data_IF_630150878356
#
_entry.id   IF_630150878356
#
_cell.length_a   1.000
_cell.length_b   1.000
_cell.length_c   1.000
_cell.angle_alpha   90.00
_cell.angle_beta   90.00
_cell.angle_gamma   90.00
#
_symmetry.space_group_name_H-M   'P 1'
#
loop_
_entity.id
_entity.type
_entity.pdbx_description
1 polymer ?
#
# COMPACT_ATOMS: atom_id res chain seq x y z
N UNK A 1 -25.14 41.77 14.14
CA UNK A 1 -24.47 42.29 12.79
C UNK A 1 -23.02 41.94 12.96
N UNK A 2 -22.33 41.34 12.17
CA UNK A 2 -20.81 41.41 11.19
C UNK A 2 -19.85 42.07 12.58
N UNK A 3 -18.89 41.93 12.19
CA UNK A 3 -17.94 40.12 11.49
C UNK A 3 -16.61 40.47 12.19
N UNK A 4 -16.28 39.37 12.76
CA UNK A 4 -14.95 38.57 13.05
C UNK A 4 -13.89 38.74 11.78
N UNK A 5 -12.62 39.34 11.58
CA UNK A 5 -11.78 38.62 10.44
C UNK A 5 -10.63 38.28 11.31
N UNK A 6 -10.15 37.55 11.54
CA UNK A 6 -8.75 36.64 11.59
C UNK A 6 -7.81 37.30 10.61
N UNK A 7 -6.63 37.46 10.89
CA UNK A 7 -5.60 36.54 9.57
C UNK A 7 -4.54 36.02 10.93
N UNK A 8 -4.55 34.83 10.65
CA UNK A 8 -3.52 33.43 11.30
C UNK A 8 -2.59 33.55 10.39
N UNK A 9 -1.50 34.26 10.23
CA UNK A 9 -0.36 34.05 9.09
C UNK A 9 0.41 33.08 9.60
N UNK A 10 0.47 31.69 8.72
CA UNK A 10 1.41 30.53 8.46
C UNK A 10 2.66 30.93 7.61
N UNK A 11 3.66 30.70 8.52
CA UNK A 11 5.21 30.97 7.23
C UNK A 11 5.25 29.37 7.60
N UNK A 12 5.58 29.20 5.93
CA UNK A 12 6.35 27.80 5.27
C UNK A 12 7.60 27.98 5.35
N UNK A 13 8.41 27.45 6.18
CA UNK A 13 9.84 27.55 6.25
C UNK A 13 10.19 26.29 5.53
N UNK A 14 10.87 26.41 4.28
CA UNK A 14 11.43 25.48 3.82
C UNK A 14 13.08 25.65 3.55
N UNK A 15 13.27 24.31 4.61
CA UNK A 15 15.09 23.82 4.71
C UNK A 15 15.28 22.92 3.49
N UNK A 16 16.61 24.11 2.92
CA UNK A 16 16.60 23.02 1.52
C UNK A 16 18.30 22.80 2.20
N UNK A 17 18.46 21.41 2.20
CA UNK A 17 19.93 20.74 2.37
C UNK A 17 20.99 20.62 1.35
N UNK A 18 21.73 21.34 0.98
CA UNK A 18 22.82 20.85 -0.27
C UNK A 18 23.87 19.65 -0.26
N UNK A 19 23.45 18.66 -0.65
CA UNK A 19 24.69 17.26 -0.61
C UNK A 19 25.38 17.10 -1.44
N UNK A 20 26.79 18.25 -1.50
CA UNK A 20 27.67 17.99 -2.53
C UNK A 20 28.38 16.60 -2.79
N UNK A 21 27.92 15.74 -3.48
CA UNK A 21 28.62 14.80 -4.23
C UNK A 21 29.77 14.89 -4.68
N UNK A 22 30.90 14.30 -4.51
CA UNK A 22 32.11 13.99 -4.48
C UNK A 22 32.93 13.32 -5.51
N UNK A 23 33.36 14.35 -6.44
CA UNK A 23 33.68 12.92 -7.93
C UNK A 23 35.09 12.09 -7.76
N UNK A 24 34.88 10.92 -8.19
CA UNK A 24 35.78 9.76 -8.26
C UNK A 24 35.87 9.13 -9.94
N UNK A 25 36.50 9.89 -10.43
CA UNK A 25 37.06 9.16 -11.69
C UNK A 25 37.79 7.30 -11.72
N UNK A 26 37.42 6.88 -12.58
CA UNK A 26 38.61 6.31 -13.15
C UNK A 26 37.85 5.27 -14.76
N UNK A 27 38.52 5.76 -15.65
CA UNK A 27 38.87 5.23 -17.01
C UNK A 27 38.51 3.91 -17.87
N UNK A 28 37.43 4.15 -18.55
CA UNK A 28 37.72 3.56 -20.02
C UNK A 28 38.20 1.90 -20.54
N UNK A 29 38.08 1.61 -21.68
CA UNK A 29 38.15 0.30 -22.73
C UNK A 29 37.70 -1.00 -22.24
N UNK A 30 36.69 -1.99 -22.67
CA UNK A 30 36.93 -1.56 -24.72
C UNK A 30 36.01 -1.75 -25.47
N UNK A 31 35.83 -1.06 -26.89
CA UNK A 31 34.81 -1.46 -27.62
C UNK A 31 35.01 -3.00 -28.75
N UNK A 32 33.86 -3.85 -29.03
CA UNK A 32 34.38 -4.56 -29.69
C UNK A 32 32.98 -5.03 -30.49
N UNK A 33 32.78 -4.24 -31.62
CA UNK A 33 31.66 -4.37 -32.64
C UNK A 33 32.24 -5.69 -33.70
N UNK A 34 30.87 -6.54 -33.44
CA UNK A 34 30.66 -7.50 -34.37
C UNK A 34 29.36 -7.13 -35.36
N UNK A 35 29.42 -7.42 -36.46
CA UNK A 35 28.06 -7.15 -37.43
C UNK A 35 26.88 -8.36 -37.66
N UNK A 36 25.80 -7.84 -37.85
CA UNK A 36 24.74 -8.39 -38.08
C UNK A 36 24.75 -8.79 -39.83
N UNK A 37 24.84 -10.12 -40.00
CA UNK A 37 24.18 -10.30 -41.43
C UNK A 37 24.60 -11.43 -41.49
N UNK A 38 23.80 -12.68 -42.07
CA UNK A 38 22.12 -12.34 -42.74
C UNK A 38 21.28 -14.14 -42.79
N UNK A 39 19.76 -14.20 -42.77
CA UNK A 39 19.37 -15.45 -43.14
C UNK A 39 19.91 -16.69 -42.88
N UNK A 40 18.40 -17.66 -42.59
CA UNK A 40 17.69 -18.76 -43.30
C UNK A 40 18.46 -19.81 -42.94
N UNK A 41 17.14 -20.23 -41.73
CA UNK A 41 16.22 -21.91 -42.22
C UNK A 41 16.80 -23.54 -42.05
N UNK A 42 15.93 -24.31 -41.26
CA UNK A 42 15.66 -25.70 -41.66
C UNK A 42 16.64 -26.72 -40.73
N UNK A 43 15.63 -27.03 -39.50
CA UNK A 43 14.99 -28.66 -39.33
C UNK A 43 16.13 -29.29 -40.04
N UNK A 44 16.32 -30.43 -38.38
CA UNK A 44 15.76 -31.46 -38.35
C UNK A 44 17.13 -32.76 -37.89
N UNK A 45 16.21 -33.73 -36.96
CA UNK A 45 17.06 -34.77 -36.41
C UNK A 45 17.75 -35.17 -36.04
N UNK A 46 17.94 -35.76 -34.56
CA UNK A 46 19.03 -37.08 -34.32
C UNK A 46 17.96 -37.46 -32.99
N UNK A 47 17.62 -38.68 -33.28
CA UNK A 47 16.85 -39.72 -32.86
C UNK A 47 17.66 -40.30 -31.78
N UNK A 48 17.78 -40.45 -30.72
CA UNK A 48 17.86 -41.75 -29.40
C UNK A 48 19.16 -42.73 -30.13
N UNK A 49 19.95 -42.68 -28.69
CA UNK A 49 20.21 -43.92 -27.68
C UNK A 49 20.48 -43.79 -26.92
N UNK A 50 20.71 -43.69 -25.31
CA UNK A 50 20.56 -45.45 -24.83
C UNK A 50 19.51 -44.64 -23.62
N UNK A 51 18.80 -45.14 -23.48
CA UNK A 51 17.66 -46.18 -21.59
C UNK A 51 18.56 -46.84 -21.50
N UNK A 52 19.74 -47.03 -20.03
CA UNK A 52 19.48 -47.87 -19.13
C UNK A 52 19.37 -47.28 -17.81
N UNK A 53 18.14 -47.77 -17.48
CA UNK A 53 17.14 -47.52 -15.92
C UNK A 53 18.36 -46.93 -14.59
N UNK A 54 17.86 -47.03 -14.09
CA UNK A 54 18.03 -47.03 -12.58
C UNK A 54 18.13 -45.23 -11.60
N UNK A 55 17.08 -44.29 -11.13
CA UNK A 55 17.19 -44.76 -9.92
C UNK A 55 15.47 -43.73 -10.04
N UNK A 56 14.66 -44.40 -9.38
CA UNK A 56 13.17 -43.68 -8.97
C UNK A 56 13.70 -43.07 -7.42
N UNK A 57 14.43 -42.12 -7.05
CA UNK A 57 14.95 -41.32 -5.78
C UNK A 57 13.47 -40.38 -5.60
N UNK A 58 12.54 -40.64 -5.11
CA UNK A 58 11.80 -39.45 -4.25
C UNK A 58 12.05 -38.13 -4.50
N UNK A 59 11.28 -37.21 -5.84
CA UNK A 59 11.35 -35.74 -5.81
C UNK A 59 10.98 -35.50 -3.79
N UNK A 60 12.07 -35.62 -2.89
CA UNK A 60 11.99 -35.05 -1.52
C UNK A 60 11.41 -33.32 -1.48
N UNK A 61 10.18 -33.32 -1.40
CA UNK A 61 9.88 -32.50 -0.77
C UNK A 61 10.79 -31.49 -0.38
N UNK A 62 10.96 -30.34 -0.92
CA UNK A 62 11.81 -29.57 0.02
C UNK A 62 11.01 -28.46 1.21
N UNK A 63 11.66 -29.07 2.42
CA UNK A 63 11.32 -28.99 3.84
C UNK A 63 11.57 -27.59 3.99
N UNK A 64 10.31 -26.73 3.76
CA UNK A 64 10.95 -25.54 4.74
C UNK A 64 11.66 -25.04 5.84
N UNK A 65 12.61 -24.64 5.75
CA UNK A 65 13.77 -24.41 6.71
C UNK A 65 13.03 -23.28 7.38
N UNK A 66 13.13 -24.09 8.93
CA UNK A 66 12.63 -22.74 9.91
C UNK A 66 13.65 -21.73 9.63
N UNK A 67 13.26 -20.37 9.60
CA UNK A 67 13.65 -19.44 9.85
C UNK A 67 13.47 -19.07 10.91
N UNK A 68 15.48 -18.71 11.18
CA UNK A 68 15.99 -18.48 12.32
C UNK A 68 15.05 -16.84 12.84
N UNK A 69 14.68 -16.65 13.77
CA UNK A 69 13.63 -15.58 13.81
C UNK A 69 14.44 -14.17 13.61
N UNK A 70 14.66 -13.68 12.38
CA UNK A 70 14.60 -12.17 12.26
C UNK A 70 13.42 -11.79 12.13
N UNK A 71 13.34 -10.48 13.03
CA UNK A 71 12.06 -9.67 12.64
C UNK A 71 12.24 -9.31 11.30
N UNK A 72 10.25 -8.64 10.98
CA UNK A 72 10.50 -7.87 9.88
C UNK A 72 10.81 -6.88 9.74
N UNK A 73 10.32 -5.81 11.44
CA UNK A 73 9.83 -5.31 11.82
C UNK A 73 10.13 -4.50 13.31
N UNK A 74 10.51 -3.42 13.81
CA UNK A 74 10.78 -3.52 14.96
C UNK A 74 10.19 -2.00 15.50
N UNK A 75 9.38 -1.84 16.15
CA UNK A 75 8.67 -0.31 16.30
C UNK A 75 9.84 0.55 16.76
N UNK A 76 9.88 2.06 16.44
CA UNK A 76 10.72 3.12 16.32
C UNK A 76 10.59 3.99 17.66
N UNK A 77 9.38 3.53 18.16
CA UNK A 77 9.11 4.10 20.09
C UNK A 77 9.41 2.99 20.93
N UNK A 78 9.38 2.18 20.31
CA UNK A 78 10.07 1.38 21.36
C UNK A 78 10.72 -0.16 20.89
N UNK A 79 11.60 -0.83 21.06
CA UNK A 79 12.87 -1.54 20.79
C UNK A 79 12.36 -2.65 21.34
N UNK A 80 11.22 -3.03 22.15
CA UNK A 80 10.94 -4.75 22.79
C UNK A 80 9.02 -4.73 22.00
N UNK A 81 8.99 -3.98 20.53
CA UNK A 81 7.78 -4.30 20.19
C UNK A 81 8.30 -4.59 18.47
N UNK A 82 8.15 -6.18 18.37
CA UNK A 82 9.01 -6.54 17.12
C UNK A 82 7.58 -7.45 16.35
N UNK A 83 7.99 -7.73 15.26
CA UNK A 83 7.10 -8.26 14.13
C UNK A 83 8.12 -9.53 13.80
N UNK A 84 7.56 -10.31 13.45
CA UNK A 84 8.32 -11.82 12.67
C UNK A 84 7.36 -12.54 12.16
N UNK A 85 7.52 -12.78 10.56
CA UNK A 85 6.60 -13.42 9.81
C UNK A 85 6.69 -15.23 10.26
N UNK A 86 5.80 -15.60 9.85
CA UNK A 86 5.95 -17.08 10.71
C UNK A 86 6.13 -18.48 9.49
N UNK A 87 6.21 -17.68 8.24
CA UNK A 87 6.27 -18.21 7.04
C UNK A 87 6.83 -17.10 5.88
N UNK A 88 8.11 -17.66 5.24
CA UNK A 88 8.19 -16.49 4.14
C UNK A 88 8.47 -17.61 2.64
N UNK A 89 7.69 -16.75 1.90
CA UNK A 89 7.74 -17.65 0.78
C UNK A 89 7.89 -16.64 -0.84
N UNK A 90 8.02 -16.46 -1.87
CA UNK A 90 8.41 -15.77 -2.78
C UNK A 90 9.65 -15.68 -2.89
N UNK A 91 10.64 -16.02 -2.48
CA UNK A 91 12.28 -15.40 -2.53
C UNK A 91 12.18 -14.54 -1.58
N UNK A 92 11.36 -14.61 -0.47
CA UNK A 92 11.48 -13.66 0.88
C UNK A 92 10.75 -12.38 0.38
N UNK A 93 9.52 -12.51 -0.65
CA UNK A 93 8.72 -11.46 -0.76
C UNK A 93 7.05 -11.52 -0.29
N UNK A 94 6.34 -12.92 0.43
CA UNK A 94 5.76 -13.40 1.01
C UNK A 94 5.60 -13.85 2.49
N UNK A 95 4.66 -12.57 3.12
CA UNK A 95 4.93 -13.13 4.56
C UNK A 95 3.62 -13.95 5.27
N UNK A 96 3.29 -14.90 5.27
CA UNK A 96 2.26 -15.72 5.63
C UNK A 96 2.07 -16.10 6.82
N UNK A 97 0.96 -15.20 8.00
CA UNK A 97 0.99 -15.20 9.34
C UNK A 97 1.83 -14.39 9.67
N UNK A 98 1.68 -14.13 11.36
CA UNK A 98 2.60 -13.12 11.90
C UNK A 98 3.02 -13.15 13.23
N UNK A 99 3.95 -12.92 13.79
CA UNK A 99 4.05 -13.23 15.46
C UNK A 99 4.31 -11.86 15.69
N UNK A 100 3.54 -10.94 16.71
CA UNK A 100 3.66 -9.85 17.59
C UNK A 100 4.37 -10.40 18.37
N UNK A 101 5.88 -9.69 19.13
CA UNK A 101 6.60 -9.93 20.55
C UNK A 101 6.27 -8.17 20.90
N UNK A 102 5.47 -8.27 22.58
CA UNK A 102 5.44 -6.80 23.03
C UNK A 102 5.90 -7.22 24.31
N UNK A 103 6.97 -6.59 24.55
CA UNK A 103 7.79 -6.46 26.30
C UNK A 103 7.96 -7.94 26.55
N UNK A 104 8.35 -9.27 25.65
CA UNK A 104 8.78 -10.66 25.39
C UNK A 104 7.43 -11.32 25.60
N UNK A 105 6.04 -10.58 25.69
CA UNK A 105 4.93 -11.85 25.60
C UNK A 105 4.77 -11.89 23.89
N UNK A 106 4.44 -12.79 23.14
CA UNK A 106 4.10 -13.25 21.89
C UNK A 106 2.81 -13.92 21.82
N UNK A 107 2.08 -13.10 20.32
CA UNK A 107 1.16 -13.90 19.79
C UNK A 107 1.03 -14.14 18.86
N UNK A 108 0.78 -14.71 18.12
CA UNK A 108 0.38 -15.45 16.53
C UNK A 108 -0.91 -14.75 15.90
N UNK A 109 -0.21 -14.36 14.62
CA UNK A 109 -1.12 -14.04 13.81
C UNK A 109 -1.62 -15.08 12.33
N UNK A 110 -2.42 -15.98 12.48
CA UNK A 110 -1.83 -16.78 11.23
C UNK A 110 -2.64 -16.30 10.10
N UNK A 111 -3.58 -15.64 9.60
CA UNK A 111 -4.68 -14.67 8.72
C UNK A 111 -3.74 -13.59 8.52
N UNK A 112 -2.83 -13.49 9.16
CA UNK A 112 -1.98 -11.89 8.42
C UNK A 112 -1.35 -12.71 7.14
N UNK A 113 -1.47 -11.71 6.13
CA UNK A 113 -0.74 -11.79 5.21
C UNK A 113 -0.05 -10.50 4.54
N UNK A 114 1.59 -10.52 4.16
CA UNK A 114 1.76 -9.05 4.30
C UNK A 114 2.94 -9.61 3.28
N UNK A 115 3.49 -8.34 2.31
CA UNK A 115 4.60 -8.62 1.26
C UNK A 115 5.47 -7.96 2.01
N UNK A 116 6.69 -8.28 1.52
CA UNK A 116 8.67 -8.03 1.76
C UNK A 116 8.88 -6.94 1.36
N UNK A 117 10.31 -6.80 0.81
CA UNK A 117 11.13 -5.76 -0.19
C UNK A 117 10.51 -4.15 0.64
N UNK A 118 10.58 -3.75 -0.35
CA UNK A 118 10.03 -2.00 -0.20
C UNK A 118 8.75 -2.18 0.61
N UNK A 119 8.10 -2.88 0.68
CA UNK A 119 6.43 -2.69 0.98
C UNK A 119 6.55 -3.66 2.30
N UNK A 120 8.07 -3.66 3.00
CA UNK A 120 7.66 -4.48 4.30
C UNK A 120 6.81 -4.17 5.61
N UNK A 121 5.88 -4.98 6.59
CA UNK A 121 5.31 -4.49 7.26
C UNK A 121 5.82 -3.65 8.38
N UNK A 122 5.30 -2.31 8.73
CA UNK A 122 5.39 -1.43 9.67
C UNK A 122 4.79 -1.93 11.26
N UNK A 123 5.76 -1.39 12.11
CA UNK A 123 5.16 -1.55 13.60
C UNK A 123 5.18 -0.21 14.24
N UNK A 124 4.44 -0.25 15.51
CA UNK A 124 4.45 1.32 16.07
C UNK A 124 3.58 1.07 17.30
N UNK A 125 4.58 1.87 18.24
CA UNK A 125 3.59 1.77 19.40
C UNK A 125 3.38 3.24 19.95
N UNK A 126 2.09 3.73 20.09
CA UNK A 126 1.74 5.05 19.99
C UNK A 126 0.27 5.14 20.80
N UNK A 127 0.14 5.94 21.21
CA UNK A 127 -1.13 6.83 21.82
C UNK A 127 -1.91 7.48 20.76
N UNK A 128 -2.79 6.75 19.99
CA UNK A 128 -3.60 6.95 19.17
C UNK A 128 -4.79 8.08 18.74
N UNK A 129 -5.54 7.77 20.40
CA UNK A 129 -6.44 8.77 20.78
C UNK A 129 -6.38 9.52 21.80
N UNK A 130 -4.98 9.73 21.85
CA UNK A 130 -4.53 10.93 23.22
C UNK A 130 -5.22 10.05 25.06
N UNK A 131 -5.55 9.15 24.84
CA UNK A 131 -6.31 8.93 26.30
C UNK A 131 -4.76 8.79 27.33
N UNK A 132 -3.82 8.83 27.08
CA UNK A 132 -2.53 8.73 27.87
C UNK A 132 -1.84 7.00 27.98
N UNK A 133 -2.53 6.18 27.36
CA UNK A 133 -2.23 4.46 26.82
C UNK A 133 -1.81 4.62 25.20
N UNK A 134 -1.11 3.80 25.33
CA UNK A 134 -0.76 3.53 24.17
C UNK A 134 -1.59 2.08 23.67
N UNK A 135 -1.33 2.11 22.20
CA UNK A 135 -1.93 0.64 21.28
C UNK A 135 -0.50 0.53 20.52
N UNK A 136 -1.04 -0.71 20.10
CA UNK A 136 0.76 -1.11 18.55
C UNK A 136 -0.35 -1.01 17.71
N UNK A 137 0.08 -0.38 16.52
CA UNK A 137 -0.28 -0.52 14.98
C UNK A 137 0.46 -1.43 14.22
N UNK A 138 -0.07 -2.06 13.21
CA UNK A 138 0.72 -2.89 12.82
C UNK A 138 -0.04 -2.53 10.91
N UNK A 139 0.77 -2.67 10.37
CA UNK A 139 0.93 -2.07 8.95
C UNK A 139 1.00 -3.10 8.03
N UNK A 140 0.25 -3.68 7.11
CA UNK A 140 0.71 -4.32 5.57
C UNK A 140 0.31 -3.86 4.16
N UNK A 141 1.02 -4.31 3.40
CA UNK A 141 0.49 -4.44 2.27
C UNK A 141 0.14 -5.88 1.95
N UNK A 142 -0.93 -6.44 1.53
CA UNK A 142 -1.36 -7.39 1.84
C UNK A 142 -1.76 -7.95 0.24
N UNK A 143 -1.14 -6.59 -0.67
CA UNK A 143 -0.69 -7.15 -2.52
C UNK A 143 -0.64 -5.62 -3.25
N UNK A 144 -0.07 -5.50 -4.31
CA UNK A 144 -0.36 -4.45 -5.03
C UNK A 144 0.55 -5.21 -6.47
N UNK A 145 0.20 -4.26 -7.26
CA UNK A 145 0.45 -4.25 -8.65
C UNK A 145 -0.27 -3.13 -9.57
N UNK A 146 -0.41 -3.27 -11.04
CA UNK A 146 -0.86 -2.43 -11.40
C UNK A 146 -2.06 -1.59 -11.66
N UNK A 147 -2.42 -0.37 -10.87
CA UNK A 147 -3.61 0.17 -10.36
C UNK A 147 -4.17 -0.45 -8.72
N UNK A 148 -3.35 -1.28 -8.30
CA UNK A 148 -4.47 -1.76 -7.19
C UNK A 148 -3.17 -1.77 -6.19
N UNK A 149 -3.06 -0.97 -4.57
CA UNK A 149 -2.69 -1.12 -3.94
C UNK A 149 -3.50 -1.44 -2.19
N UNK A 150 -3.08 -3.02 -1.99
CA UNK A 150 -4.10 -3.46 -0.79
C UNK A 150 -3.34 -2.89 0.82
N UNK A 151 -3.54 -1.96 0.84
CA UNK A 151 -2.91 -1.55 2.57
C UNK A 151 -4.02 -2.27 3.66
N UNK A 152 -3.44 -2.90 4.33
CA UNK A 152 -4.20 -3.33 5.75
C UNK A 152 -3.30 -2.64 7.28
N UNK A 153 -4.68 -2.64 8.08
CA UNK A 153 -4.02 -1.72 9.09
C UNK A 153 -4.55 -2.55 10.75
N UNK A 154 -4.02 -3.32 11.91
CA UNK A 154 -4.48 -3.98 13.02
C UNK A 154 -4.19 -2.72 14.11
N UNK A 155 -4.96 -2.90 14.79
CA UNK A 155 -4.96 -2.25 16.27
C UNK A 155 -4.78 -2.94 17.26
N UNK A 156 -3.83 -3.28 18.19
CA UNK A 156 -3.49 -4.55 18.69
C UNK A 156 -3.51 -3.70 20.30
N UNK A 157 -3.94 -4.57 21.48
CA UNK A 157 -4.15 -4.00 22.71
C UNK A 157 -2.97 -4.51 23.52
N UNK A 158 -1.95 -3.63 24.25
CA UNK A 158 -0.43 -4.20 24.03
C UNK A 158 -0.74 -4.63 25.42
N UNK A 159 -1.62 -5.18 26.80
CA UNK A 159 -1.42 -5.94 27.87
C UNK A 159 -1.80 -7.17 27.50
N UNK A 160 -2.66 -7.53 26.40
CA UNK A 160 -3.88 -8.75 26.21
C UNK A 160 -3.29 -9.40 24.78
N UNK A 161 -2.38 -8.30 23.78
CA UNK A 161 -2.56 -8.30 22.91
C UNK A 161 -3.47 -9.00 21.44
N UNK A 162 -4.78 -8.83 22.26
CA UNK A 162 -6.42 -8.84 21.49
C UNK A 162 -5.88 -7.82 20.04
N UNK A 163 -6.89 -8.12 19.35
CA UNK A 163 -7.04 -7.10 18.11
C UNK A 163 -8.11 -6.63 18.55
N UNK A 164 -7.80 -4.82 18.50
CA UNK A 164 -9.06 -4.63 18.54
C UNK A 164 -10.27 -4.05 17.65
N UNK A 165 -11.74 -3.81 17.70
CA UNK A 165 -12.60 -3.52 16.99
C UNK A 165 -12.01 -2.53 15.97
N UNK A 166 -12.20 -2.40 14.48
CA UNK A 166 -12.25 -1.11 13.52
C UNK A 166 -13.31 -1.48 12.79
N UNK A 167 -13.86 -0.46 12.70
CA UNK A 167 -14.79 -0.25 11.75
C UNK A 167 -14.64 -0.47 10.09
N UNK A 168 -14.97 -1.65 9.82
CA UNK A 168 -14.41 -1.69 8.29
C UNK A 168 -14.93 -0.59 6.76
N UNK A 169 -13.69 -0.36 6.09
CA UNK A 169 -13.98 0.67 5.05
C UNK A 169 -15.26 0.55 4.06
N UNK A 170 -15.63 -1.05 4.04
CA UNK A 170 -17.08 -1.18 3.34
C UNK A 170 -18.30 -0.42 4.55
N UNK A 171 -18.21 -0.64 5.84
CA UNK A 171 -19.26 0.05 6.32
C UNK A 171 -18.94 1.52 6.44
N UNK A 172 -17.76 2.35 6.72
CA UNK A 172 -17.80 3.26 6.45
C UNK A 172 -18.41 4.51 5.17
N UNK A 173 -17.16 3.69 3.78
CA UNK A 173 -18.38 4.40 2.65
C UNK A 173 -19.97 4.03 2.35
N UNK A 174 -20.30 2.79 2.84
CA UNK A 174 -22.45 3.02 3.03
C UNK A 174 -22.66 3.54 3.62
N UNK A 175 -21.70 3.87 5.03
CA UNK A 175 -22.45 5.18 5.83
C UNK A 175 -22.60 6.76 5.48
N UNK A 176 -21.10 6.77 5.26
CA UNK A 176 -21.28 8.73 4.44
C UNK A 176 -21.10 8.75 3.16
N UNK A 177 -20.46 7.85 2.39
CA UNK A 177 -20.32 8.22 1.49
C UNK A 177 -21.26 8.61 0.18
N UNK A 178 -21.90 8.78 -0.74
CA UNK A 178 -23.20 8.84 -1.71
C UNK A 178 -22.14 9.37 -2.68
N UNK A 179 -22.13 8.80 -3.91
CA UNK A 179 -21.47 8.71 -5.29
C UNK A 179 -22.48 8.24 -6.44
N UNK A 180 -22.02 9.00 -7.69
CA UNK A 180 -23.04 8.94 -9.27
C UNK A 180 -21.52 9.03 -9.89
N UNK A 181 -21.62 8.27 -11.21
CA UNK A 181 -20.58 8.21 -11.82
C UNK A 181 -21.83 8.10 -13.36
N UNK A 182 -21.49 8.96 -14.08
CA UNK A 182 -22.34 9.48 -15.58
C UNK A 182 -21.63 9.61 -16.43
N UNK A 183 -21.83 8.79 -17.58
CA UNK A 183 -21.10 8.22 -18.69
C UNK A 183 -21.62 8.99 -19.95
N UNK A 184 -21.34 9.82 -20.48
CA UNK A 184 -21.53 10.55 -22.12
C UNK A 184 -20.34 10.46 -22.79
N UNK A 185 -21.16 10.57 -24.43
CA UNK A 185 -19.85 10.49 -25.15
C UNK A 185 -18.52 11.07 -25.10
N UNK A 186 -17.48 11.01 -24.84
CA UNK A 186 -16.47 11.70 -24.87
C UNK A 186 -16.30 11.97 -23.41
N UNK A 187 -17.16 11.99 -22.26
CA UNK A 187 -17.30 12.55 -20.96
C UNK A 187 -17.78 11.71 -20.11
N UNK A 188 -17.10 11.68 -18.54
CA UNK A 188 -17.30 10.79 -17.71
C UNK A 188 -17.62 12.09 -16.57
N UNK A 189 -18.67 11.96 -15.98
CA UNK A 189 -18.73 13.09 -14.69
C UNK A 189 -18.77 12.25 -13.70
N UNK A 190 -18.21 13.00 -12.49
CA UNK A 190 -18.40 12.28 -10.80
C UNK A 190 -18.66 13.21 -9.84
N UNK A 191 -19.72 12.73 -9.13
CA UNK A 191 -20.17 13.55 -8.07
C UNK A 191 -19.86 12.80 -6.83
N UNK A 192 -19.55 13.07 -5.76
CA UNK A 192 -19.32 12.35 -4.43
C UNK A 192 -19.81 13.39 -3.42
N UNK A 193 -20.79 13.05 -2.50
CA UNK A 193 -20.95 13.72 -1.50
C UNK A 193 -20.30 12.28 -0.02
N UNK A 194 -20.10 13.24 1.35
CA UNK A 194 -19.27 12.76 2.26
C UNK A 194 -20.18 13.54 3.19
N UNK A 195 -20.96 12.60 4.72
CA UNK A 195 -22.09 13.45 5.27
C UNK A 195 -22.61 14.42 4.73
N UNK A 196 -23.36 14.84 3.99
CA UNK A 196 -23.77 15.40 2.91
C UNK A 196 -23.23 16.60 2.69
N UNK A 197 -21.74 16.81 2.81
CA UNK A 197 -20.94 17.70 1.65
C UNK A 197 -20.54 17.02 0.76
N UNK A 198 -20.69 18.05 -0.42
CA UNK A 198 -20.80 17.86 -1.64
C UNK A 198 -19.18 18.39 -1.94
N UNK A 199 -18.21 17.31 -2.79
CA UNK A 199 -17.19 17.56 -3.41
C UNK A 199 -17.39 18.25 -4.49
N UNK A 200 -16.24 18.90 -5.01
CA UNK A 200 -16.17 19.54 -6.61
C UNK A 200 -16.61 18.69 -7.37
N UNK A 201 -17.33 18.38 -8.53
CA UNK A 201 -17.57 17.32 -9.46
C UNK A 201 -16.13 17.32 -9.95
N UNK A 202 -15.80 16.31 -10.33
CA UNK A 202 -14.81 15.92 -11.24
C UNK A 202 -15.58 15.43 -12.85
N UNK A 203 -14.78 15.94 -13.81
CA UNK A 203 -15.12 16.50 -15.36
C UNK A 203 -13.93 15.50 -16.19
N UNK A 204 -14.13 14.23 -17.02
CA UNK A 204 -12.85 13.64 -17.61
C UNK A 204 -13.53 13.45 -18.83
N UNK A 205 -12.90 13.92 -19.67
CA UNK A 205 -12.51 14.25 -20.95
C UNK A 205 -11.83 12.81 -21.53
N UNK A 206 -12.68 11.60 -22.16
CA UNK A 206 -12.58 9.97 -22.10
C UNK A 206 -12.97 9.51 -23.57
N UNK A 207 -12.47 8.63 -24.33
CA UNK A 207 -13.11 7.83 -24.81
C UNK A 207 -14.11 7.10 -24.41
N UNK A 208 -15.01 6.96 -24.53
CA UNK A 208 -16.12 6.00 -23.39
C UNK A 208 -16.87 5.35 -24.58
N UNK A 209 -16.40 4.72 -25.44
CA UNK A 209 -16.89 3.86 -26.67
C UNK A 209 -16.93 2.16 -26.12
N UNK A 210 -15.76 2.23 -25.55
CA UNK A 210 -15.38 0.63 -25.11
C UNK A 210 -15.58 0.98 -23.87
N UNK A 211 -15.47 1.48 -22.54
CA UNK A 211 -15.13 1.20 -21.22
C UNK A 211 -16.07 1.18 -20.65
N UNK A 212 -16.13 0.33 -19.69
CA UNK A 212 -16.81 -0.52 -18.47
C UNK A 212 -16.71 0.40 -16.95
N UNK A 213 -17.88 1.22 -16.95
CA UNK A 213 -18.06 2.52 -15.43
C UNK A 213 -18.61 1.66 -14.36
N UNK A 214 -18.57 2.02 -13.35
CA UNK A 214 -19.68 1.95 -12.15
C UNK A 214 -20.29 2.68 -12.59
N UNK A 215 -21.49 2.46 -11.53
CA UNK A 215 -22.83 3.90 -11.73
C UNK A 215 -22.07 4.89 -10.53
N UNK A 216 -21.44 3.57 -9.55
CA UNK A 216 -20.97 4.62 -7.74
C UNK A 216 -19.48 4.16 -7.94
N UNK A 217 -18.89 5.07 -7.25
CA UNK A 217 -17.57 4.79 -6.56
C UNK A 217 -17.34 4.06 -5.75
N UNK A 218 -16.44 2.93 -6.30
CA UNK A 218 -15.65 1.54 -5.69
C UNK A 218 -14.43 1.77 -4.89
N UNK A 219 -14.70 1.47 -3.67
CA UNK A 219 -13.57 1.53 -2.98
C UNK A 219 -12.79 0.17 -2.52
N UNK A 220 -11.48 0.29 -2.09
CA UNK A 220 -10.84 -1.27 -1.68
C UNK A 220 -9.49 -1.58 -2.81
N UNK A 221 -9.99 -0.91 -3.56
CA UNK A 221 -8.82 -1.33 -4.78
C UNK A 221 -7.56 -1.11 -4.55
N UNK A 222 -7.57 0.37 -3.80
CA UNK A 222 -6.16 1.06 -3.63
C UNK A 222 -6.53 2.10 -2.48
N UNK A 223 -5.66 1.49 -1.09
CA UNK A 223 -6.35 2.00 -0.08
C UNK A 223 -4.89 1.98 1.41
N UNK A 224 -4.40 3.04 1.33
CA UNK A 224 -3.29 3.67 2.03
C UNK A 224 -3.49 3.27 3.44
N UNK A 225 -2.45 3.00 4.11
CA UNK A 225 -2.82 3.28 5.94
C UNK A 225 -1.34 3.93 5.93
N UNK A 226 -1.17 4.89 7.10
CA UNK A 226 -0.29 5.55 7.42
C UNK A 226 -0.35 6.04 9.11
N UNK A 227 0.54 6.31 9.69
CA UNK A 227 0.23 6.87 10.90
C UNK A 227 1.35 8.47 10.68
N UNK A 228 0.24 9.01 10.92
CA UNK A 228 0.54 11.17 10.88
C UNK A 228 0.08 11.46 11.95
N UNK A 229 0.98 12.01 12.45
CA UNK A 229 0.92 13.32 13.85
C UNK A 229 0.15 12.29 15.13
N UNK A 230 0.39 11.24 15.05
CA UNK A 230 0.36 10.10 15.86
C UNK A 230 -1.33 9.41 15.61
N UNK A 231 -1.98 9.66 14.86
CA UNK A 231 -3.07 8.90 14.50
C UNK A 231 -3.06 8.08 13.26
N UNK A 232 -3.81 6.95 13.48
CA UNK A 232 -4.14 6.20 12.04
C UNK A 232 -4.93 6.84 11.19
N UNK A 233 -3.99 7.57 9.92
CA UNK A 233 -5.12 7.53 8.90
C UNK A 233 -5.01 6.64 7.67
N UNK A 234 -6.14 6.88 6.64
CA UNK A 234 -6.48 6.35 5.39
C UNK A 234 -6.90 7.01 4.73
N UNK A 235 -6.07 6.59 3.12
CA UNK A 235 -6.66 6.79 2.11
C UNK A 235 -6.52 6.06 0.74
N UNK A 236 -8.53 6.21 0.39
CA UNK A 236 -8.98 5.41 -0.56
C UNK A 236 -9.49 5.40 -1.53
N UNK A 237 -9.16 5.44 -2.56
CA UNK A 237 -9.40 5.61 -4.26
C UNK A 237 -10.38 5.50 -4.79
N UNK A 238 -10.93 6.50 -5.01
CA UNK A 238 -12.30 5.47 -5.63
C UNK A 238 -12.47 5.21 -7.35
N UNK A 239 -12.84 4.44 -6.95
CA UNK A 239 -12.68 3.51 -8.14
C UNK A 239 -13.84 3.51 -9.43
N UNK A 240 -14.11 4.32 -10.37
CA UNK A 240 -15.49 4.60 -11.31
C UNK A 240 -15.49 3.74 -12.56
N UNK A 241 -13.77 2.83 -12.48
CA UNK A 241 -14.11 1.78 -13.86
C UNK A 241 -12.77 0.70 -13.28
N UNK A 242 -12.67 0.01 -13.75
CA UNK A 242 -11.77 -0.66 -14.47
C UNK A 242 -9.75 -0.19 -14.17
N UNK A 243 -9.38 -0.07 -12.62
CA UNK A 243 -8.31 0.28 -12.67
C UNK A 243 -8.60 1.80 -12.84
N UNK A 244 -9.32 2.49 -13.27
CA UNK A 244 -9.45 3.79 -13.25
C UNK A 244 -10.26 4.90 -11.81
N UNK A 245 -9.69 5.55 -11.37
CA UNK A 245 -9.87 6.15 -10.16
C UNK A 245 -9.98 7.65 -10.14
N UNK A 246 -10.91 7.90 -9.01
CA UNK A 246 -11.24 9.55 -9.42
C UNK A 246 -11.08 9.88 -7.58
N UNK A 247 -10.30 10.91 -7.21
CA UNK A 247 -10.20 11.33 -5.79
C UNK A 247 -9.69 9.89 -4.73
N UNK A 248 -9.69 10.68 -3.55
CA UNK A 248 -9.56 10.07 -2.52
C UNK A 248 -10.32 9.97 -1.51
N UNK A 249 -11.06 9.16 -0.71
CA UNK A 249 -11.71 9.20 0.54
C UNK A 249 -11.00 9.20 1.83
N UNK A 250 -10.40 10.14 2.57
CA UNK A 250 -9.51 10.51 3.10
C UNK A 250 -10.25 10.52 4.75
N UNK A 251 -9.67 9.73 5.46
CA UNK A 251 -10.29 9.42 7.11
C UNK A 251 -9.12 9.41 7.80
N UNK A 252 -8.88 9.73 9.46
CA UNK A 252 -8.60 8.87 10.50
C UNK A 252 -9.12 8.08 11.64
N UNK A 253 -8.92 6.82 12.05
CA UNK A 253 -9.21 6.32 13.19
C UNK A 253 -9.59 7.04 14.60
N UNK A 254 -10.41 6.86 15.39
CA UNK A 254 -10.37 7.23 16.94
C UNK A 254 -11.43 6.46 17.53
N UNK A 255 -11.20 6.32 18.97
CA UNK A 255 -11.52 5.40 19.86
C UNK A 255 -12.99 5.47 20.40
N UNK A 256 -14.15 5.28 19.98
CA UNK A 256 -15.65 5.02 20.70
C UNK A 256 -16.51 4.10 20.57
N UNK A 257 -17.50 4.42 21.73
CA UNK A 257 -17.76 3.05 22.10
C UNK A 257 -17.62 1.32 22.11
N UNK A 258 -16.32 1.55 21.94
CA UNK A 258 -15.63 0.20 22.21
C UNK A 258 -15.35 -0.43 21.12
N UNK A 259 -14.97 0.96 20.13
CA UNK A 259 -14.29 0.47 18.47
C UNK A 259 -13.69 1.34 18.25
N UNK A 260 -12.18 1.63 17.49
CA UNK A 260 -12.35 2.55 16.30
C UNK A 260 -13.09 2.64 14.96
N UNK A 261 -13.59 4.16 15.19
CA UNK A 261 -14.64 4.37 14.24
C UNK A 261 -13.64 5.51 13.15
N UNK A 262 -14.08 5.80 11.96
CA UNK A 262 -13.43 6.78 11.09
C UNK A 262 -14.41 7.93 11.93
N UNK A 263 -13.44 8.89 11.46
CA UNK A 263 -13.21 10.36 11.94
C UNK A 263 -12.37 11.10 10.65
N UNK A 264 -12.94 12.65 10.81
CA UNK A 264 -12.52 13.65 10.31
C UNK A 264 -12.88 13.20 8.45
N UNK A 265 -13.52 12.71 8.13
CA UNK A 265 -13.96 12.19 6.53
C UNK A 265 -13.81 13.41 5.77
N UNK A 266 -13.29 13.05 4.64
CA UNK A 266 -13.46 13.97 3.64
C UNK A 266 -13.08 13.29 2.14
N UNK A 267 -13.77 13.74 0.92
CA UNK A 267 -13.10 13.52 -0.51
C UNK A 267 -12.54 14.55 -0.79
N UNK A 268 -11.25 14.57 -1.30
CA UNK A 268 -10.15 15.06 -2.17
C UNK A 268 -10.26 14.55 -3.79
N UNK A 269 -10.20 15.48 -4.65
CA UNK A 269 -9.63 15.36 -5.96
C UNK A 269 -8.27 15.83 -6.02
N UNK A 270 -7.27 15.70 -5.40
CA UNK A 270 -6.29 16.49 -5.79
C UNK A 270 -5.67 15.89 -7.34
N UNK A 271 -4.99 16.91 -7.93
CA UNK A 271 -4.56 16.80 -9.24
C UNK A 271 -3.25 16.54 -9.03
N UNK A 272 -2.57 15.28 -9.38
CA UNK A 272 -1.28 15.17 -9.23
C UNK A 272 -0.39 15.72 -10.37
N UNK A 273 -0.40 17.21 -10.23
CA UNK A 273 0.87 17.32 -10.82
C UNK A 273 2.02 16.88 -11.50
N UNK A 274 1.99 15.47 -12.83
CA UNK A 274 3.55 15.22 -12.85
C UNK A 274 4.58 16.22 -13.28
N UNK A 275 4.84 16.83 -11.64
CA UNK A 275 6.20 17.23 -12.02
C UNK A 275 7.42 16.16 -12.81
N UNK A 276 7.12 15.82 -13.84
CA UNK A 276 8.19 15.09 -15.18
C UNK A 276 9.35 16.11 -14.85
N UNK A 277 10.39 15.59 -13.64
CA UNK A 277 11.62 15.87 -13.90
C UNK A 277 12.59 14.96 -15.23
N UNK A 278 12.02 16.20 -16.02
CA UNK A 278 13.65 15.69 -17.17
C UNK A 278 14.15 15.67 -17.04
N UNK A 279 15.44 14.44 -16.70
CA UNK A 279 16.73 14.48 -16.33
C UNK A 279 17.66 14.24 -17.91
N UNK A 280 17.97 15.45 -18.42
CA UNK A 280 18.52 15.38 -19.35
C UNK A 280 19.97 15.38 -18.78
N UNK A 281 20.60 13.64 -19.03
CA UNK A 281 21.90 13.72 -19.39
C UNK A 281 22.46 13.83 -20.44
#
# INVERSE_FOLDING_TARGET
>A
MKTWTGILLMIILAVATISTTSSARTMNESQKQLNIDDQSSQTSAVVASNIETMNEAAFTTKESIPVKGEYVSVAPENENVRLYPMKVEGSGYIYNGMVLEVNGKKREFSKWQGEGGSYKPEVHELDLNGDGKKEIVVLFTAGHGTGIYLGEAHIINPDTLEEMKMQSLDEIVKQHVNSNVSVAPGQVTINVTVDGVHAEPSLMEEDTSEGVYNEELKFGGVVYYSVENGKLVVSASGAYGMGLYDGDLNFAYDYKDGEWQAVDLEYSTEEYEDEYYESFD
#
